data_IF_316248933305
#
_entry.id   IF_316248933305
#
_cell.length_a   1.000
_cell.length_b   1.000
_cell.length_c   1.000
_cell.angle_alpha   90.00
_cell.angle_beta   90.00
_cell.angle_gamma   90.00
#
_symmetry.space_group_name_H-M   'P 1'
#
loop_
_entity.id
_entity.type
_entity.pdbx_description
1 polymer ?
#
# COMPACT_ATOMS: atom_id res chain seq x y z
N UNK A 1 -6.84 -6.31 13.92
CA UNK A 1 -7.25 -5.04 12.78
C UNK A 1 -8.07 -4.89 11.66
N UNK A 2 -9.02 -4.62 11.15
CA UNK A 2 -10.02 -4.87 9.95
C UNK A 2 -8.94 -4.21 8.65
N UNK A 3 -8.68 -4.65 7.74
CA UNK A 3 -8.06 -4.21 7.01
C UNK A 3 -9.25 -3.47 5.29
N UNK A 4 -10.50 -4.38 5.34
CA UNK A 4 -10.84 -4.59 4.32
C UNK A 4 -12.47 -3.53 4.67
N UNK A 5 -13.07 -3.07 5.05
CA UNK A 5 -14.18 -2.96 5.91
C UNK A 5 -15.48 -2.92 4.99
N UNK A 6 -15.21 -2.24 3.67
CA UNK A 6 -15.77 -1.89 2.53
C UNK A 6 -15.43 -2.33 0.85
N UNK A 7 -16.06 -2.30 0.09
CA UNK A 7 -15.68 -2.25 -1.16
C UNK A 7 -15.26 -1.42 -2.37
N UNK A 8 -15.47 0.04 -1.32
CA UNK A 8 -14.30 0.97 -1.77
C UNK A 8 -12.99 1.23 -1.11
N UNK A 9 -13.14 1.02 -0.03
CA UNK A 9 -11.27 0.93 0.58
C UNK A 9 -10.96 -0.11 0.24
N UNK A 10 -11.18 -1.57 -0.63
CA UNK A 10 -10.45 -2.86 -1.06
C UNK A 10 -10.01 -1.92 -2.23
N UNK A 11 -11.21 -1.32 -3.01
CA UNK A 11 -10.85 -1.02 -3.95
C UNK A 11 -9.54 0.02 -4.16
N UNK A 12 -9.35 1.43 -3.39
CA UNK A 12 -8.78 2.31 -3.22
C UNK A 12 -6.90 1.18 -2.54
N UNK A 13 -7.44 0.46 -1.81
CA UNK A 13 -6.16 -0.57 -1.28
C UNK A 13 -5.55 -1.27 -2.59
N UNK A 14 -6.41 -1.82 -3.26
CA UNK A 14 -5.47 -2.84 -4.05
C UNK A 14 -5.35 -1.99 -5.62
N UNK A 15 -5.82 -1.00 -6.01
CA UNK A 15 -5.20 -0.44 -6.90
C UNK A 15 -3.83 0.17 -7.39
N UNK A 16 -3.12 0.50 -6.55
CA UNK A 16 -1.85 0.58 -6.77
C UNK A 16 -1.17 -0.74 -7.25
N UNK A 17 -1.95 -1.93 -7.22
CA UNK A 17 -1.00 -3.37 -6.98
C UNK A 17 -1.62 -3.66 -8.51
N UNK A 18 -2.89 -2.92 -8.59
CA UNK A 18 -3.85 -3.25 -10.43
C UNK A 18 -2.86 -2.55 -11.22
N UNK A 19 -2.27 -1.55 -10.95
CA UNK A 19 -1.80 -0.48 -11.88
C UNK A 19 -0.31 -0.60 -11.75
N UNK A 20 0.43 -1.31 -11.17
CA UNK A 20 1.85 -1.86 -10.75
C UNK A 20 1.95 -3.47 -12.15
N UNK A 21 0.31 -4.00 -12.37
CA UNK A 21 0.50 -5.31 -12.99
C UNK A 21 0.62 -6.40 -12.38
N UNK A 22 0.89 -5.86 -10.77
CA UNK A 22 0.90 -7.28 -9.80
C UNK A 22 0.04 -7.91 -10.05
N UNK A 23 -1.26 -7.49 -10.01
CA UNK A 23 -2.64 -8.09 -9.80
C UNK A 23 -3.84 -8.62 -11.75
N UNK A 24 -4.28 -8.38 -11.54
CA UNK A 24 -5.00 -8.82 -13.00
C UNK A 24 -6.06 -8.16 -12.67
N UNK A 25 -6.74 -7.66 -13.71
CA UNK A 25 -8.26 -6.86 -13.17
C UNK A 25 -9.20 -7.52 -12.72
N UNK A 26 -9.22 -9.08 -13.38
CA UNK A 26 -9.72 -9.83 -13.08
C UNK A 26 -9.98 -10.24 -11.42
N UNK A 27 -8.77 -10.56 -11.11
CA UNK A 27 -8.55 -10.29 -9.57
C UNK A 27 -8.85 -9.26 -8.54
N UNK A 28 -8.58 -8.34 -9.07
CA UNK A 28 -9.29 -7.24 -8.55
C UNK A 28 -10.96 -7.07 -8.41
N UNK A 29 -11.31 -7.27 -9.39
CA UNK A 29 -12.87 -7.09 -9.60
C UNK A 29 -13.61 -7.78 -8.83
N UNK A 30 -12.95 -9.30 -8.53
CA UNK A 30 -13.36 -10.46 -7.44
C UNK A 30 -13.22 -10.15 -6.49
N UNK A 31 -12.19 -9.78 -5.86
CA UNK A 31 -11.55 -9.27 -4.52
C UNK A 31 -12.64 -8.28 -4.28
N UNK A 32 -12.87 -7.33 -4.54
CA UNK A 32 -14.07 -6.15 -4.67
C UNK A 32 -15.17 -6.81 -4.06
N UNK A 33 -16.06 -7.41 -5.26
CA UNK A 33 -17.14 -8.35 -5.12
C UNK A 33 -17.30 -9.27 -3.41
N UNK A 34 -15.84 -9.98 -3.26
CA UNK A 34 -16.13 -10.26 -2.01
C UNK A 34 -15.37 -10.31 -0.93
N UNK A 35 -14.63 -9.07 -0.47
CA UNK A 35 -14.36 -8.86 0.78
C UNK A 35 -15.48 -8.34 1.56
N UNK A 36 -16.77 -7.56 0.98
CA UNK A 36 -17.87 -6.91 1.53
C UNK A 36 -18.66 -8.20 2.58
N UNK A 37 -18.48 -9.01 1.58
CA UNK A 37 -20.08 -10.08 1.96
C UNK A 37 -19.88 -11.26 2.93
N UNK A 38 -18.55 -12.08 3.27
CA UNK A 38 -18.88 -13.21 4.14
C UNK A 38 -19.29 -12.55 5.78
N UNK A 39 -18.62 -11.47 5.81
CA UNK A 39 -18.86 -10.89 7.30
C UNK A 39 -19.99 -11.62 7.93
N UNK A 40 -21.22 -11.42 7.43
CA UNK A 40 -22.74 -11.45 7.74
C UNK A 40 -22.99 -12.97 7.93
N UNK A 41 -22.15 -13.58 7.29
CA UNK A 41 -22.91 -15.10 7.02
C UNK A 41 -23.18 -15.46 8.45
N UNK A 42 -21.79 -15.59 9.78
CA UNK A 42 -22.06 -16.29 10.85
C UNK A 42 -22.82 -15.91 11.49
N UNK A 43 -23.24 -14.22 11.58
CA UNK A 43 -24.39 -13.78 12.77
C UNK A 43 -25.80 -14.12 11.84
N UNK A 44 -25.83 -14.11 10.79
CA UNK A 44 -27.22 -14.37 9.91
C UNK A 44 -27.21 -15.88 9.96
N UNK A 45 -26.57 -16.94 10.10
CA UNK A 45 -26.91 -18.02 10.08
C UNK A 45 -27.16 -18.20 11.84
N UNK A 46 -26.25 -17.79 13.02
CA UNK A 46 -26.33 -17.88 14.66
C UNK A 46 -27.78 -17.47 14.87
N UNK A 47 -28.50 -16.22 13.75
CA UNK A 47 -29.78 -16.02 13.75
C UNK A 47 -31.00 -16.79 13.54
N UNK A 48 -30.80 -17.32 12.01
CA UNK A 48 -31.60 -18.26 11.77
C UNK A 48 -31.42 -19.89 12.40
N UNK A 49 -30.61 -20.04 13.41
CA UNK A 49 -30.36 -21.18 14.36
C UNK A 49 -31.34 -20.94 15.56
N UNK A 50 -31.10 -19.62 16.12
CA UNK A 50 -31.80 -19.19 17.17
C UNK A 50 -33.75 -19.09 16.31
N UNK A 51 -34.40 -18.11 15.68
CA UNK A 51 -35.44 -18.27 14.99
C UNK A 51 -36.00 -20.16 15.14
N UNK A 52 -34.94 -20.81 14.50
CA UNK A 52 -35.35 -23.03 14.16
C UNK A 52 -35.38 -23.36 15.29
N UNK A 53 -34.64 -23.08 16.76
CA UNK A 53 -34.47 -23.96 17.75
C UNK A 53 -36.07 -22.93 18.59
N UNK A 54 -36.76 -21.75 18.19
CA UNK A 54 -37.45 -20.95 19.09
C UNK A 54 -38.98 -21.83 18.46
N UNK A 55 -39.08 -21.73 17.61
CA UNK A 55 -39.84 -21.58 16.65
C UNK A 55 -40.00 -23.32 17.06
N UNK A 56 -39.39 -24.29 17.07
CA UNK A 56 -39.45 -25.78 17.40
C UNK A 56 -39.82 -25.95 18.74
N UNK A 57 -39.66 -25.15 19.27
CA UNK A 57 -40.09 -24.99 21.28
C UNK A 57 -41.04 -24.34 21.54
N UNK A 58 -41.81 -23.38 20.51
CA UNK A 58 -42.61 -22.54 20.64
C UNK A 58 -44.01 -23.78 20.01
N UNK A 59 -43.62 -24.33 18.94
CA UNK A 59 -45.11 -24.82 17.66
C UNK A 59 -44.93 -26.35 18.32
N UNK A 60 -43.92 -27.17 18.34
CA UNK A 60 -43.77 -28.72 18.92
C UNK A 60 -43.89 -28.94 20.10
N UNK A 61 -42.65 -28.32 20.72
CA UNK A 61 -42.69 -28.46 22.11
C UNK A 61 -43.58 -27.64 23.19
N UNK A 62 -44.33 -26.61 22.57
CA UNK A 62 -45.27 -25.66 23.83
C UNK A 62 -44.54 -25.20 24.94
N UNK A 63 -43.15 -24.40 25.03
CA UNK A 63 -42.63 -24.38 25.83
C UNK A 63 -43.00 -22.93 26.02
N UNK A 64 -43.36 -22.43 27.30
CA UNK A 64 -43.93 -21.13 27.18
C UNK A 64 -42.66 -20.19 27.14
N UNK A 65 -42.78 -19.12 26.79
CA UNK A 65 -41.43 -17.85 26.30
C UNK A 65 -41.48 -17.33 27.78
N UNK A 66 -40.41 -17.36 28.29
CA UNK A 66 -39.97 -17.07 29.40
C UNK A 66 -39.52 -18.06 30.47
N UNK A 67 -39.94 -19.61 29.99
CA UNK A 67 -39.18 -20.60 31.07
C UNK A 67 -37.69 -20.38 30.69
N UNK A 68 -37.21 -20.82 32.32
CA UNK A 68 -35.69 -21.06 32.01
C UNK A 68 -34.92 -21.95 30.59
N UNK A 69 -35.96 -23.46 30.56
CA UNK A 69 -35.66 -23.96 29.49
C UNK A 69 -35.33 -23.46 28.21
N UNK A 70 -35.90 -21.84 28.10
CA UNK A 70 -35.98 -21.47 26.92
C UNK A 70 -34.77 -21.21 26.05
N UNK A 71 -33.71 -20.20 27.05
CA UNK A 71 -32.34 -19.78 26.68
C UNK A 71 -31.56 -20.58 26.52
N UNK A 72 -31.19 -21.47 26.89
CA UNK A 72 -30.22 -22.40 27.21
C UNK A 72 -30.33 -23.50 25.29
N UNK A 73 -31.90 -23.76 25.07
CA UNK A 73 -32.04 -24.11 23.85
C UNK A 73 -31.79 -23.46 22.57
N UNK A 74 -32.14 -22.17 23.22
CA UNK A 74 -32.15 -20.86 21.89
C UNK A 74 -30.12 -20.31 21.55
N UNK A 75 -29.66 -20.81 22.73
CA UNK A 75 -28.15 -20.41 22.49
C UNK A 75 -27.62 -21.81 21.99
N UNK A 76 -28.13 -22.77 22.14
CA UNK A 76 -27.44 -23.83 21.62
C UNK A 76 -27.78 -23.62 19.85
N UNK A 77 -29.29 -23.46 19.85
CA UNK A 77 -29.20 -23.16 18.11
C UNK A 77 -28.81 -22.19 17.49
N UNK A 78 -28.02 -21.14 18.51
CA UNK A 78 -27.02 -20.02 18.19
C UNK A 78 -25.54 -20.52 17.70
N UNK A 79 -25.11 -21.33 18.49
CA UNK A 79 -23.74 -21.84 18.30
C UNK A 79 -23.75 -23.00 17.02
N UNK A 80 -24.37 -24.00 17.21
CA UNK A 80 -24.97 -24.29 15.88
C UNK A 80 -25.06 -23.85 14.06
N UNK A 81 -25.74 -22.35 14.51
CA UNK A 81 -25.95 -21.57 13.06
C UNK A 81 -24.58 -21.00 13.04
N UNK A 82 -23.80 -20.69 14.27
CA UNK A 82 -23.00 -20.02 13.42
C UNK A 82 -21.65 -20.45 12.70
N UNK A 83 -21.82 -22.33 13.94
CA UNK A 83 -20.75 -22.96 13.29
C UNK A 83 -20.97 -23.64 11.85
N UNK A 84 -22.46 -23.30 11.06
CA UNK A 84 -22.42 -23.68 9.81
C UNK A 84 -22.10 -22.37 9.20
N UNK A 85 -22.36 -20.98 9.34
CA UNK A 85 -21.72 -20.09 9.09
C UNK A 85 -20.26 -19.91 8.83
N UNK A 86 -19.43 -20.47 9.88
CA UNK A 86 -18.15 -20.36 9.55
C UNK A 86 -17.67 -21.21 9.23
N UNK A 87 -18.01 -22.96 8.23
CA UNK A 87 -17.98 -23.48 7.11
C UNK A 87 -18.34 -22.82 6.29
N UNK A 88 -19.31 -22.48 6.21
CA UNK A 88 -19.48 -21.63 4.77
C UNK A 88 -18.72 -20.45 4.50
N UNK A 89 -18.26 -19.73 5.38
CA UNK A 89 -17.43 -18.66 4.92
C UNK A 89 -15.74 -19.42 4.93
N UNK A 90 -15.95 -20.91 5.45
CA UNK A 90 -14.38 -20.94 4.53
C UNK A 90 -14.81 -21.69 3.35
N UNK A 91 -15.66 -22.13 2.80
CA UNK A 91 -16.16 -22.47 1.80
C UNK A 91 -15.99 -21.10 0.65
N UNK A 92 -16.68 -20.33 0.86
CA UNK A 92 -16.12 -19.01 0.36
C UNK A 92 -14.89 -18.63 -0.10
N UNK A 93 -14.04 -18.80 1.21
CA UNK A 93 -12.91 -18.90 0.93
C UNK A 93 -12.22 -19.70 -0.16
N UNK A 94 -12.24 -20.74 -0.27
CA UNK A 94 -12.25 -22.00 -1.11
C UNK A 94 -12.10 -21.16 -2.35
N UNK A 95 -13.65 -21.06 -2.69
CA UNK A 95 -14.22 -20.81 -4.01
C UNK A 95 -13.63 -19.55 -4.41
N UNK A 96 -13.28 -18.75 -3.44
CA UNK A 96 -12.34 -17.41 -3.84
C UNK A 96 -11.43 -17.49 -4.54
N UNK A 97 -10.53 -18.06 -3.63
CA UNK A 97 -8.74 -18.27 -3.96
C UNK A 97 -8.78 -19.63 -5.23
N UNK A 98 -10.01 -20.38 -5.14
CA UNK A 98 -9.90 -21.32 -6.87
C UNK A 98 -10.54 -20.59 -8.16
N UNK A 99 -11.17 -19.15 -8.25
CA UNK A 99 -11.30 -18.34 -9.08
C UNK A 99 -10.00 -17.42 -9.46
N UNK A 100 -9.28 -17.10 -8.70
CA UNK A 100 -8.22 -16.39 -9.01
C UNK A 100 -7.18 -17.24 -10.15
N UNK A 101 -6.44 -15.86 -10.87
CA UNK A 101 -5.80 -16.54 -12.28
C UNK A 101 -4.57 -16.27 -11.25
N UNK A 102 -4.50 -15.88 -10.67
CA UNK A 102 -2.63 -15.34 -10.07
C UNK A 102 -2.74 -15.53 -8.79
N UNK A 103 -2.89 -16.62 -7.79
CA UNK A 103 -2.71 -16.37 -6.71
C UNK A 103 -2.07 -15.96 -5.54
N UNK A 104 -0.67 -16.53 -6.08
CA UNK A 104 0.46 -16.09 -5.48
C UNK A 104 0.65 -13.91 -5.62
N UNK A 105 0.37 -14.15 -6.91
CA UNK A 105 0.78 -12.28 -7.12
C UNK A 105 -0.25 -11.52 -6.23
N UNK A 106 -1.98 -12.37 -6.39
CA UNK A 106 -2.79 -11.69 -5.41
C UNK A 106 -2.41 -11.92 -3.82
N UNK A 107 -1.73 -13.03 -3.08
CA UNK A 107 -1.26 -12.74 -1.83
C UNK A 107 -0.02 -11.91 -1.62
N UNK A 108 0.41 -11.58 -2.55
CA UNK A 108 2.02 -10.72 -2.53
C UNK A 108 1.13 -9.36 -2.91
N UNK A 109 0.13 -9.29 -3.08
CA UNK A 109 -0.50 -7.76 -2.92
C UNK A 109 -0.89 -7.77 -1.74
N UNK A 110 -1.57 -8.52 -1.05
CA UNK A 110 -2.41 -8.31 0.26
C UNK A 110 -1.28 -8.17 1.54
N UNK A 111 -0.25 -8.79 1.07
CA UNK A 111 1.00 -8.25 1.84
C UNK A 111 1.40 -6.92 1.48
N UNK A 112 1.68 -6.57 0.53
CA UNK A 112 1.62 -4.99 0.15
C UNK A 112 0.82 -3.96 1.00
N UNK A 113 -0.42 -4.59 0.23
CA UNK A 113 -1.66 -3.62 1.94
C UNK A 113 -1.27 -3.86 2.73
N UNK A 114 -1.08 -4.87 3.33
CA UNK A 114 -0.58 -5.04 5.21
C UNK A 114 0.62 -4.20 5.54
N UNK A 115 1.34 -4.16 4.91
CA UNK A 115 2.68 -3.76 4.97
C UNK A 115 2.41 -1.95 5.08
N UNK A 116 1.55 -1.34 4.15
CA UNK A 116 0.78 0.20 3.69
C UNK A 116 0.28 0.08 4.96
N UNK A 117 -0.71 -0.57 5.09
CA UNK A 117 -1.80 -0.46 6.46
C UNK A 117 -1.81 -0.34 7.83
N UNK A 118 -0.25 -1.09 8.49
CA UNK A 118 0.20 -1.62 9.66
C UNK A 118 1.18 -0.04 9.92
N UNK A 119 1.61 0.75 9.55
CA UNK A 119 2.69 2.33 9.64
C UNK A 119 3.76 1.66 9.17
N UNK A 120 4.22 1.18 8.76
CA UNK A 120 5.05 0.91 8.10
C UNK A 120 5.66 1.61 6.99
N UNK A 121 4.35 2.00 5.85
CA UNK A 121 4.01 2.23 4.37
C UNK A 121 4.63 3.29 4.77
N UNK A 122 4.73 4.59 5.77
CA UNK A 122 4.89 5.94 5.56
C UNK A 122 6.98 6.26 5.58
N UNK A 123 7.41 5.04 6.40
CA UNK A 123 8.26 4.82 5.95
C UNK A 123 9.04 4.35 4.69
N UNK A 124 8.32 3.71 4.04
CA UNK A 124 8.89 2.87 3.33
C UNK A 124 8.64 3.72 2.16
N UNK A 125 7.80 4.39 2.28
CA UNK A 125 7.38 5.53 0.96
C UNK A 125 8.08 6.64 1.11
N UNK A 126 8.49 6.98 2.09
CA UNK A 126 10.34 8.15 2.31
C UNK A 126 11.50 7.49 1.87
N UNK A 127 11.47 5.99 1.91
CA UNK A 127 12.22 5.47 1.62
C UNK A 127 12.15 5.76 -0.28
N UNK A 128 11.33 4.82 -0.62
CA UNK A 128 10.77 4.70 -2.16
C UNK A 128 11.36 6.45 -2.80
N UNK A 129 10.78 7.23 -2.40
CA UNK A 129 10.64 8.59 -2.85
C UNK A 129 12.01 9.00 -2.57
N UNK A 130 13.20 8.24 -1.67
CA UNK A 130 14.40 8.53 -1.22
C UNK A 130 15.64 7.85 -2.42
N UNK A 131 15.16 6.62 -2.77
CA UNK A 131 15.61 5.58 -3.75
C UNK A 131 16.11 5.85 -5.14
N UNK A 132 14.92 7.02 -5.32
CA UNK A 132 14.79 7.61 -6.59
C UNK A 132 15.16 9.11 -6.48
N UNK A 133 16.01 9.33 -5.71
CA UNK A 133 17.30 10.12 -5.54
C UNK A 133 18.07 10.24 -5.92
N UNK A 134 18.76 8.88 -5.19
CA UNK A 134 20.09 8.47 -5.40
C UNK A 134 21.00 7.36 -6.28
N UNK A 135 20.08 7.30 -7.57
CA UNK A 135 20.26 6.50 -8.94
C UNK A 135 21.39 5.13 -8.87
N UNK A 136 21.57 4.67 -7.30
CA UNK A 136 22.23 3.38 -7.53
C UNK A 136 21.24 1.95 -7.50
N UNK A 137 20.44 1.20 -8.53
CA UNK A 137 20.06 0.49 -8.11
C UNK A 137 21.19 -0.74 -8.14
N UNK A 138 21.12 -1.33 -6.28
CA UNK A 138 21.71 -2.51 -6.25
C UNK A 138 20.88 -3.15 -6.50
N UNK A 139 21.54 -4.25 -7.64
CA UNK A 139 20.18 -5.36 -8.21
C UNK A 139 19.19 -6.24 -6.74
N UNK A 140 18.14 -6.26 -6.71
CA UNK A 140 17.66 -6.50 -6.04
C UNK A 140 18.10 -8.48 -6.72
N UNK A 141 19.12 -9.31 -5.96
CA UNK A 141 19.67 -10.63 -5.33
C UNK A 141 18.07 -11.14 -5.21
N UNK A 142 17.95 -11.75 -5.76
CA UNK A 142 17.66 -13.86 -5.64
C UNK A 142 16.74 -13.98 -5.05
N UNK A 143 15.51 -14.36 -4.93
CA UNK A 143 14.41 -15.64 -4.37
C UNK A 143 15.19 -16.38 -3.60
N UNK A 144 14.38 -16.21 -2.71
CA UNK A 144 15.08 -17.76 -1.29
C UNK A 144 14.55 -19.15 -1.91
N UNK A 145 15.52 -19.94 -2.61
CA UNK A 145 16.04 -20.87 -2.86
C UNK A 145 16.33 -21.56 -1.85
N UNK A 146 16.01 -22.94 -1.11
CA UNK A 146 16.47 -23.41 -0.21
C UNK A 146 18.06 -23.90 -0.57
N UNK A 147 19.26 -24.43 0.56
CA UNK A 147 20.66 -24.21 -0.01
C UNK A 147 20.59 -25.47 0.08
N UNK A 148 22.17 -26.00 -0.69
CA UNK A 148 23.14 -26.68 0.11
C UNK A 148 24.40 -26.12 -0.04
N UNK A 149 25.31 -25.85 0.64
CA UNK A 149 27.30 -25.50 1.48
C UNK A 149 27.69 -25.70 -0.43
N UNK A 150 28.88 -24.77 -0.91
CA UNK A 150 30.17 -24.72 -1.31
C UNK A 150 31.37 -23.93 -0.57
N UNK A 151 32.27 -24.47 -0.71
CA UNK A 151 33.50 -23.44 0.39
C UNK A 151 34.03 -22.17 -0.71
N UNK A 152 34.59 -21.75 0.49
CA UNK A 152 35.34 -20.16 -0.64
C UNK A 152 36.83 -20.96 -0.43
N UNK A 153 37.24 -20.18 -1.72
CA UNK A 153 39.03 -20.43 -2.33
C UNK A 153 39.39 -18.98 -2.25
N UNK A 154 40.69 -18.77 -1.69
CA UNK A 154 40.97 -17.36 -1.68
C UNK A 154 41.93 -17.15 -2.78
N UNK A 155 42.02 -16.36 -3.35
CA UNK A 155 43.54 -15.98 -3.54
C UNK A 155 43.23 -14.42 -3.50
N UNK A 156 44.28 -13.47 -2.44
CA UNK A 156 44.65 -12.33 -2.35
C UNK A 156 46.22 -12.06 -2.58
N UNK A 157 46.61 -11.32 -3.85
CA UNK A 157 47.93 -11.07 -3.71
C UNK A 157 48.96 -9.81 -3.46
N UNK A 158 49.89 -9.72 -3.33
CA UNK A 158 50.36 -9.24 -2.66
C UNK A 158 50.80 -7.42 -2.90
N UNK A 159 51.41 -6.42 -1.94
CA UNK A 159 51.47 -5.35 -2.40
C UNK A 159 53.30 -4.93 -1.90
N UNK A 160 53.81 -3.81 -2.66
CA UNK A 160 54.98 -3.11 -2.45
C UNK A 160 54.73 -2.15 -3.40
N UNK A 161 55.86 -1.00 -3.18
CA UNK A 161 56.12 0.01 -2.48
C UNK A 161 56.11 1.76 -2.77
N UNK A 162 55.78 2.73 -2.10
CA UNK A 162 56.36 4.34 -1.61
C UNK A 162 56.75 5.46 -2.64
N UNK A 163 56.52 6.21 -2.46
CA UNK A 163 57.30 7.56 -2.53
C UNK A 163 57.04 8.51 -2.30
N UNK A 164 57.76 9.54 -1.44
CA UNK A 164 57.65 10.80 -0.29
C UNK A 164 58.05 11.55 -1.09
N UNK A 165 57.76 12.65 -0.66
CA UNK A 165 58.23 14.29 -1.12
C UNK A 165 57.24 15.05 -0.51
N UNK A 166 57.78 16.30 0.13
CA UNK A 166 57.83 17.49 0.07
C UNK A 166 57.04 18.77 1.17
N UNK A 167 57.35 19.04 2.33
CA UNK A 167 57.19 19.94 3.72
C UNK A 167 57.15 21.21 2.66
N UNK A 168 55.84 22.06 3.47
CA UNK A 168 55.31 22.95 3.38
C UNK A 168 54.77 23.28 4.83
N UNK A 169 54.58 23.47 5.79
CA UNK A 169 53.85 24.12 6.93
C UNK A 169 52.27 24.99 6.44
N UNK A 170 51.35 23.51 6.27
CA UNK A 170 50.00 23.97 5.99
C UNK A 170 49.77 24.32 7.17
N UNK A 171 48.40 25.19 7.09
CA UNK A 171 48.03 25.78 7.86
C UNK A 171 46.59 24.43 9.08
N UNK A 172 46.90 24.40 10.58
CA UNK A 172 46.44 23.21 10.99
C UNK A 172 44.58 23.06 10.23
N UNK A 173 44.72 21.71 9.24
CA UNK A 173 43.12 21.41 8.77
C UNK A 173 42.16 21.47 9.90
N UNK A 174 41.45 22.70 9.89
CA UNK A 174 39.96 22.24 10.70
C UNK A 174 39.30 21.13 10.27
N UNK A 175 38.97 20.34 10.82
CA UNK A 175 38.14 19.22 10.36
C UNK A 175 36.84 19.43 9.38
N UNK A 176 36.81 19.00 8.25
CA UNK A 176 35.80 19.26 7.24
C UNK A 176 34.66 19.76 7.78
N UNK A 177 34.10 20.76 7.47
CA UNK A 177 32.73 20.78 8.16
C UNK A 177 31.60 19.89 7.53
N UNK A 178 31.09 19.14 7.70
CA UNK A 178 29.86 18.52 6.83
C UNK A 178 29.10 18.93 5.94
N UNK A 179 29.21 20.55 5.82
CA UNK A 179 29.01 20.77 4.60
C UNK A 179 29.97 21.31 3.70
N UNK A 180 31.18 20.99 4.34
CA UNK A 180 32.70 20.88 2.90
C UNK A 180 32.41 19.52 2.61
N UNK A 181 32.01 18.29 3.62
CA UNK A 181 31.59 17.27 2.75
C UNK A 181 30.63 16.93 1.89
N UNK A 182 29.34 17.17 2.00
CA UNK A 182 28.26 17.71 1.41
C UNK A 182 28.63 18.48 -0.23
N UNK A 183 29.25 19.36 0.05
CA UNK A 183 29.74 20.18 -0.91
C UNK A 183 30.70 19.41 -2.10
N UNK A 184 31.74 18.61 -1.72
CA UNK A 184 32.37 17.91 -2.47
C UNK A 184 32.18 16.70 -2.99
N UNK A 185 31.19 15.87 -2.00
CA UNK A 185 30.19 14.69 -2.22
C UNK A 185 29.57 15.04 -3.73
N UNK A 186 28.85 16.37 -3.34
CA UNK A 186 27.92 16.68 -4.47
C UNK A 186 28.90 17.15 -5.94
N UNK A 187 29.85 18.20 -5.77
CA UNK A 187 31.13 18.74 -6.79
C UNK A 187 31.72 16.88 -7.54
N UNK A 188 31.90 15.98 -7.09
CA UNK A 188 32.13 14.53 -7.60
C UNK A 188 30.99 14.11 -8.63
N UNK A 189 29.84 14.35 -8.02
CA UNK A 189 28.67 13.66 -8.58
C UNK A 189 28.27 14.28 -9.39
N UNK A 190 28.52 14.76 -10.88
CA UNK A 190 28.41 15.87 -11.47
C UNK A 190 27.73 15.20 -12.39
N UNK A 191 26.84 14.54 -12.13
CA UNK A 191 25.24 14.29 -12.96
C UNK A 191 24.35 14.86 -12.42
N UNK A 192 23.52 15.55 -13.76
CA UNK A 192 23.09 16.58 -13.72
C UNK A 192 21.69 16.56 -12.39
N UNK A 193 21.67 17.74 -11.82
CA UNK A 193 20.71 17.22 -10.33
C UNK A 193 19.19 16.46 -11.12
N UNK A 194 18.64 15.63 -9.93
CA UNK A 194 16.76 15.80 -10.78
C UNK A 194 16.18 16.66 -10.62
N UNK A 195 16.75 17.99 -9.93
CA UNK A 195 15.88 19.02 -10.29
C UNK A 195 16.17 19.39 -11.74
N UNK A 196 17.37 19.36 -12.04
CA UNK A 196 17.51 19.55 -13.30
C UNK A 196 17.02 19.02 -14.29
N UNK A 197 16.80 17.68 -13.91
CA UNK A 197 15.92 16.94 -15.04
C UNK A 197 14.85 16.90 -14.99
N UNK A 198 13.97 17.31 -13.70
CA UNK A 198 12.69 17.64 -13.86
C UNK A 198 12.46 18.64 -14.67
N UNK A 199 13.33 20.36 -14.48
CA UNK A 199 13.60 21.34 -14.93
C UNK A 199 13.85 21.30 -16.87
N UNK A 200 14.27 20.53 -16.85
CA UNK A 200 14.35 20.17 -18.63
C UNK A 200 13.37 19.16 -18.79
N UNK A 201 12.56 18.41 -17.57
CA UNK A 201 11.19 17.63 -18.72
C UNK A 201 9.98 18.72 -18.63
N UNK A 202 9.98 19.81 -17.95
CA UNK A 202 9.20 21.04 -18.04
C UNK A 202 9.30 21.91 -19.56
N UNK A 203 10.63 21.83 -19.61
CA UNK A 203 11.25 22.96 -20.72
C UNK A 203 10.72 22.09 -22.22
N UNK A 204 10.79 20.88 -22.17
CA UNK A 204 10.69 19.87 -23.18
C UNK A 204 9.03 19.84 -23.61
N UNK A 205 8.31 19.93 -22.34
CA UNK A 205 6.78 19.83 -22.64
C UNK A 205 6.43 21.20 -23.21
N UNK A 206 6.52 22.30 -22.45
CA UNK A 206 6.56 23.58 -22.93
C UNK A 206 6.79 23.92 -24.16
N UNK A 207 7.68 23.21 -24.77
CA UNK A 207 8.33 23.71 -26.26
C UNK A 207 7.44 22.77 -27.55
N UNK A 208 7.02 21.43 -26.99
CA UNK A 208 6.47 20.73 -27.71
C UNK A 208 4.88 21.03 -27.74
N UNK A 209 4.21 21.57 -26.80
CA UNK A 209 2.57 22.15 -26.88
C UNK A 209 2.63 23.53 -27.59
N UNK A 210 3.57 23.97 -27.61
CA UNK A 210 3.28 25.65 -28.19
C UNK A 210 3.25 25.66 -29.54
N UNK A 211 3.53 24.31 -30.50
CA UNK A 211 3.27 24.20 -32.05
C UNK A 211 2.04 24.10 -32.54
N UNK A 212 1.17 23.30 -31.35
CA UNK A 212 -0.39 22.31 -31.75
C UNK A 212 -1.26 23.28 -31.32
N UNK A 213 -1.45 24.36 -30.47
CA UNK A 213 -2.40 25.11 -29.88
C UNK A 213 -2.41 26.67 -29.55
N UNK A 214 -2.82 27.00 -30.67
CA UNK A 214 -3.39 28.30 -31.09
C UNK A 214 -4.81 28.22 -31.01
N UNK A 215 -5.56 27.95 -29.62
CA UNK A 215 -6.79 28.12 -28.79
C UNK A 215 -6.60 28.80 -28.10
N UNK A 216 -6.67 29.92 -27.38
CA UNK A 216 -6.39 30.96 -26.62
C UNK A 216 -6.46 29.76 -25.11
N UNK A 217 -5.26 29.88 -24.66
CA UNK A 217 -5.30 29.44 -23.28
C UNK A 217 -5.58 30.55 -21.59
N UNK A 218 -5.71 31.93 -22.05
CA UNK A 218 -6.56 32.55 -21.09
C UNK A 218 -7.49 33.07 -20.43
N UNK A 219 -8.59 31.63 -21.15
CA UNK A 219 -9.77 31.36 -20.52
C UNK A 219 -9.30 30.73 -19.24
N UNK A 220 -9.37 29.59 -18.96
CA UNK A 220 -8.88 28.65 -18.25
C UNK A 220 -8.38 28.98 -17.04
N UNK A 221 -6.86 29.54 -16.98
CA UNK A 221 -6.74 30.34 -16.12
C UNK A 221 -7.57 31.39 -15.60
N UNK A 222 -8.47 32.22 -15.74
CA UNK A 222 -9.54 33.26 -15.40
C UNK A 222 -10.07 32.82 -14.37
N UNK A 223 -10.48 30.95 -15.16
CA UNK A 223 -12.11 30.64 -14.42
C UNK A 223 -11.15 29.74 -13.20
N UNK A 224 -10.44 29.20 -13.28
CA UNK A 224 -9.41 28.50 -12.09
C UNK A 224 -9.15 29.63 -10.57
N UNK A 225 -9.05 30.63 -11.47
CA UNK A 225 -8.51 31.62 -10.71
C UNK A 225 -9.95 32.12 -9.46
N UNK A 226 -10.62 32.83 -10.17
CA UNK A 226 -12.37 32.80 -9.92
C UNK A 226 -12.92 32.16 -8.68
N UNK A 227 -12.73 30.52 -9.67
CA UNK A 227 -12.82 29.68 -8.64
C UNK A 227 -11.90 29.78 -7.09
N UNK A 228 -10.54 30.04 -6.98
CA UNK A 228 -9.94 30.15 -6.12
C UNK A 228 -10.32 31.12 -4.98
N UNK A 229 -10.73 32.35 -5.39
CA UNK A 229 -11.14 33.59 -4.94
C UNK A 229 -12.96 33.05 -4.10
N UNK A 230 -13.33 32.63 -5.33
CA UNK A 230 -14.97 32.19 -4.19
C UNK A 230 -14.87 31.50 -3.12
N UNK A 231 -13.57 30.43 -3.45
CA UNK A 231 -13.39 29.76 -1.90
C UNK A 231 -12.94 30.65 -0.55
N UNK A 232 -11.86 31.34 -1.30
CA UNK A 232 -11.38 32.17 -0.15
C UNK A 232 -12.09 33.00 0.47
N UNK A 233 -13.54 33.53 -0.30
CA UNK A 233 -14.19 34.53 0.39
C UNK A 233 -15.63 33.70 0.98
N UNK A 234 -15.52 32.88 0.93
CA UNK A 234 -16.79 31.70 1.54
C UNK A 234 -15.88 30.90 2.83
N UNK A 235 -14.73 31.36 3.23
CA UNK A 235 -13.93 31.01 4.13
C UNK A 235 -14.40 32.28 4.85
N UNK A 236 -14.27 33.46 4.58
CA UNK A 236 -13.73 34.91 5.16
C UNK A 236 -15.18 35.52 6.14
N UNK A 237 -16.42 35.19 4.87
CA UNK A 237 -17.80 35.24 5.41
C UNK A 237 -18.46 33.65 6.89
N UNK A 238 -17.44 32.68 6.77
CA UNK A 238 -17.67 31.95 7.87
C UNK A 238 -17.35 32.58 9.10
N UNK A 239 -16.14 33.38 9.26
CA UNK A 239 -15.90 33.90 10.56
C UNK A 239 -16.48 34.79 11.17
N UNK A 240 -17.35 35.43 10.49
CA UNK A 240 -17.78 36.79 10.88
C UNK A 240 -19.67 36.56 11.37
N UNK A 241 -20.20 35.52 11.72
CA UNK A 241 -21.03 34.97 12.50
C UNK A 241 -20.71 34.40 13.97
#
# INVERSE_FOLDING_TARGET
MRTFPNGDRTKNLLRPDLESGLITQHDYNLAISFFPGPRLLPVKHGIGGILLAGAYLFFVRKVPIGSMRYWPATGLGFWVGNGIGLVRTADAHKTFVSQLDEREHFFQALNNVRMRTEGKGDEIREQMVRTDVNGNTVGTGEGGAWTPSQVPTSTAAVPAPSTQEGSKPSPIPKPPSRWDEIRTANSRNGRTSSWDALRQKHERASATDNVQNTRSPESEGAQEQARFDALLDAERNYGRN
#
